data_IF_995842496143
#
_entry.id   IF_995842496143
#
_cell.length_a   1.000
_cell.length_b   1.000
_cell.length_c   1.000
_cell.angle_alpha   90.00
_cell.angle_beta   90.00
_cell.angle_gamma   90.00
#
_symmetry.space_group_name_H-M   'P 1'
#
loop_
_entity.id
_entity.type
_entity.pdbx_description
1 polymer ?
#
# COMPACT_ATOMS: atom_id res chain seq x y z
N UNK A 1 -49.50 -8.41 87.81
CA UNK A 1 -48.02 -7.47 87.32
C UNK A 1 -47.75 -7.44 86.08
N UNK A 2 -47.28 -6.59 85.56
CA UNK A 2 -46.72 -6.39 84.12
C UNK A 2 -47.52 -6.61 82.83
N UNK A 3 -47.92 -6.13 81.60
CA UNK A 3 -47.97 -5.81 80.30
C UNK A 3 -46.85 -6.09 79.55
N UNK A 4 -46.94 -6.59 78.08
CA UNK A 4 -45.89 -6.16 76.69
C UNK A 4 -46.49 -7.13 76.02
N UNK A 5 -47.24 -6.55 74.57
CA UNK A 5 -46.91 -6.20 73.86
C UNK A 5 -45.18 -6.57 73.18
N UNK A 6 -46.20 -7.17 71.50
CA UNK A 6 -45.54 -6.58 70.04
C UNK A 6 -45.94 -7.65 69.42
N UNK A 7 -46.97 -7.15 68.19
CA UNK A 7 -46.92 -6.58 66.85
C UNK A 7 -45.87 -7.60 65.57
N UNK A 8 -46.51 -7.09 64.72
CA UNK A 8 -46.35 -6.99 62.98
C UNK A 8 -45.92 -8.30 62.64
N UNK A 9 -46.20 -8.63 61.52
CA UNK A 9 -46.80 -8.16 60.21
C UNK A 9 -47.20 -8.75 59.16
N UNK A 10 -48.54 -8.79 58.58
CA UNK A 10 -48.91 -8.72 57.29
C UNK A 10 -48.37 -9.03 55.84
N UNK A 11 -48.21 -10.29 54.56
CA UNK A 11 -49.32 -9.79 53.78
C UNK A 11 -49.68 -10.85 52.91
N UNK A 12 -50.63 -10.68 52.42
CA UNK A 12 -51.27 -11.96 51.56
C UNK A 12 -51.28 -11.39 49.67
N UNK A 13 -51.10 -12.54 48.78
CA UNK A 13 -51.75 -12.38 47.84
C UNK A 13 -50.87 -11.75 46.51
N UNK A 14 -50.30 -12.64 45.20
CA UNK A 14 -51.22 -12.96 44.13
C UNK A 14 -51.32 -11.83 43.27
N UNK A 15 -51.03 -12.14 42.27
CA UNK A 15 -51.30 -12.12 40.52
C UNK A 15 -50.34 -11.31 39.77
N UNK A 16 -50.58 -12.04 37.96
CA UNK A 16 -50.38 -11.32 37.01
C UNK A 16 -49.00 -11.54 36.24
N UNK A 17 -49.27 -12.42 35.22
CA UNK A 17 -48.10 -12.25 33.74
C UNK A 17 -47.66 -11.27 33.61
N UNK A 18 -46.70 -11.57 33.02
CA UNK A 18 -46.27 -10.46 32.11
C UNK A 18 -45.52 -12.09 30.78
N UNK A 19 -46.20 -11.84 29.41
CA UNK A 19 -45.41 -12.51 28.75
C UNK A 19 -44.75 -11.76 27.83
N UNK A 20 -43.66 -11.96 27.89
CA UNK A 20 -42.50 -11.04 27.21
C UNK A 20 -42.09 -12.16 26.04
N UNK A 21 -42.77 -11.50 25.08
CA UNK A 21 -42.54 -11.47 23.26
C UNK A 21 -40.81 -12.33 23.23
N UNK A 22 -40.52 -13.50 22.97
CA UNK A 22 -39.48 -13.66 21.87
C UNK A 22 -39.23 -12.50 21.11
N UNK A 23 -38.77 -11.66 21.26
CA UNK A 23 -38.30 -10.82 20.30
C UNK A 23 -37.47 -11.45 19.47
N UNK A 24 -37.93 -11.59 17.98
CA UNK A 24 -37.13 -12.37 17.12
C UNK A 24 -35.69 -11.47 17.05
N UNK A 25 -34.59 -12.64 16.88
CA UNK A 25 -33.39 -12.02 16.74
C UNK A 25 -33.71 -11.60 15.10
N UNK A 26 -33.82 -10.27 14.74
CA UNK A 26 -33.65 -9.71 13.96
C UNK A 26 -32.57 -9.58 13.19
N UNK A 27 -31.66 -10.27 12.46
CA UNK A 27 -30.26 -10.35 11.54
C UNK A 27 -30.82 -9.18 11.42
N UNK A 28 -29.96 -8.02 12.16
CA UNK A 28 -29.67 -6.99 11.51
C UNK A 28 -28.49 -7.16 10.82
N UNK A 29 -28.57 -7.49 9.30
CA UNK A 29 -27.35 -7.90 8.38
C UNK A 29 -26.75 -6.07 8.58
N UNK A 30 -25.64 -6.11 9.89
CA UNK A 30 -24.79 -4.70 10.11
C UNK A 30 -23.66 -5.35 8.32
N UNK A 31 -24.10 -4.12 7.64
CA UNK A 31 -23.13 -3.83 6.46
C UNK A 31 -22.12 -3.87 7.14
N UNK A 32 -20.88 -4.74 6.87
CA UNK A 32 -19.69 -4.84 8.06
C UNK A 32 -18.84 -3.90 7.79
N UNK A 33 -19.21 -2.78 8.69
CA UNK A 33 -18.41 -1.35 8.84
C UNK A 33 -17.16 -1.48 8.59
N UNK A 34 -16.37 -0.31 7.61
CA UNK A 34 -15.25 -0.34 7.05
C UNK A 34 -14.83 0.53 8.43
N UNK A 35 -13.26 -0.23 9.02
CA UNK A 35 -12.74 0.35 10.35
C UNK A 35 -11.70 0.92 9.91
N UNK A 36 -11.22 2.35 10.56
CA UNK A 36 -9.61 2.91 10.03
C UNK A 36 -9.19 1.63 10.38
N UNK A 37 -8.86 0.90 11.13
CA UNK A 37 -7.95 0.14 11.74
C UNK A 37 -7.34 -1.35 10.19
N UNK A 38 -8.74 -1.13 9.42
CA UNK A 38 -8.68 -2.21 8.26
C UNK A 38 -7.93 -0.78 7.00
N UNK A 39 -7.97 0.31 7.40
CA UNK A 39 -7.52 1.18 6.25
C UNK A 39 -6.55 1.49 6.36
N UNK A 40 -5.82 1.30 7.34
CA UNK A 40 -4.62 1.44 7.86
C UNK A 40 -3.92 0.37 7.82
N UNK A 41 -4.45 -0.44 7.77
CA UNK A 41 -3.34 -1.97 7.59
C UNK A 41 -3.45 -2.01 5.59
N UNK A 42 -4.66 -1.75 5.38
CA UNK A 42 -4.47 -1.60 3.67
C UNK A 42 -3.39 -0.94 2.97
N UNK A 43 -3.10 -0.22 3.98
CA UNK A 43 -2.18 1.67 3.35
C UNK A 43 -0.69 1.13 3.86
N UNK A 44 -0.76 0.48 4.80
CA UNK A 44 1.13 -0.06 5.14
C UNK A 44 1.92 -1.02 4.26
N UNK A 45 0.67 -1.69 3.53
CA UNK A 45 0.84 -2.55 2.39
C UNK A 45 0.77 -1.67 1.24
N UNK A 46 0.54 -0.90 1.14
CA UNK A 46 0.65 0.08 -0.25
C UNK A 46 1.62 0.09 -0.40
N UNK A 47 2.61 0.67 1.29
CA UNK A 47 3.99 1.70 1.44
C UNK A 47 4.56 0.31 1.28
N UNK A 48 4.49 -0.75 1.44
CA UNK A 48 5.60 -1.99 1.27
C UNK A 48 5.89 -2.07 -0.55
N UNK A 49 4.43 -2.47 -1.64
CA UNK A 49 4.06 -2.38 -2.53
C UNK A 49 4.76 -1.09 -3.24
N UNK A 50 4.95 0.28 -3.02
CA UNK A 50 5.15 1.16 -3.72
C UNK A 50 7.09 1.53 -3.65
N UNK A 51 7.20 0.58 -2.04
CA UNK A 51 8.97 0.68 -2.19
C UNK A 51 9.31 -0.63 -2.84
N UNK A 52 9.16 -1.71 -2.80
CA UNK A 52 9.62 -2.45 -3.88
C UNK A 52 8.97 -2.42 -5.41
N UNK A 53 8.68 -1.33 -5.86
CA UNK A 53 8.30 -0.69 -6.92
C UNK A 53 9.66 -0.08 -7.27
N UNK A 54 9.77 0.99 -6.29
CA UNK A 54 10.82 2.03 -6.87
C UNK A 54 12.47 1.35 -6.56
N UNK A 55 12.83 0.52 -5.77
CA UNK A 55 13.33 -0.69 -5.67
C UNK A 55 13.62 -1.41 -7.17
N UNK A 56 12.74 -1.73 -7.79
CA UNK A 56 12.71 -2.19 -9.44
C UNK A 56 13.11 -1.58 -10.34
N UNK A 57 12.32 -0.30 -10.14
CA UNK A 57 12.35 0.30 -11.21
C UNK A 57 13.84 1.72 -10.89
N UNK A 58 14.16 1.48 -10.09
CA UNK A 58 15.76 2.57 -9.88
C UNK A 58 16.83 1.47 -10.40
N UNK A 59 16.58 0.21 -9.49
CA UNK A 59 17.19 -1.01 -10.69
C UNK A 59 18.08 -1.21 -12.00
N UNK A 60 16.41 -0.60 -12.52
CA UNK A 60 16.14 -0.63 -13.93
C UNK A 60 16.83 0.74 -14.61
N UNK A 61 16.65 1.74 -14.24
CA UNK A 61 16.89 2.88 -14.82
C UNK A 61 18.77 3.25 -14.10
N UNK A 62 19.12 2.61 -13.30
CA UNK A 62 20.73 2.86 -13.35
C UNK A 62 21.42 1.52 -14.19
N UNK A 63 20.54 0.63 -14.56
CA UNK A 63 21.86 0.08 -15.67
C UNK A 63 21.36 0.73 -16.94
N UNK A 64 19.93 1.17 -17.40
CA UNK A 64 19.70 1.76 -18.55
C UNK A 64 20.51 3.30 -18.38
N UNK A 65 20.72 3.45 -17.35
CA UNK A 65 21.78 5.26 -17.20
C UNK A 65 22.98 4.60 -17.57
N UNK A 66 23.27 3.65 -17.06
CA UNK A 66 25.03 2.97 -16.92
C UNK A 66 24.92 2.66 -18.83
N UNK A 67 24.17 2.08 -18.87
CA UNK A 67 24.30 1.97 -20.57
C UNK A 67 24.42 2.83 -21.86
N UNK A 68 23.50 4.46 -21.56
CA UNK A 68 24.10 5.59 -22.22
C UNK A 68 24.65 6.29 -21.86
N UNK A 69 25.61 6.07 -20.97
CA UNK A 69 27.31 6.78 -20.81
C UNK A 69 26.79 8.25 -20.15
N UNK A 70 26.09 8.88 -19.07
CA UNK A 70 25.36 9.95 -18.75
C UNK A 70 26.59 10.30 -17.84
N UNK A 71 26.89 11.80 -17.56
CA UNK A 71 27.83 12.52 -17.17
C UNK A 71 27.33 12.97 -15.47
N UNK A 72 28.35 13.14 -14.52
CA UNK A 72 27.54 13.79 -13.46
C UNK A 72 27.68 12.52 -12.44
N UNK A 73 27.52 13.07 -11.33
CA UNK A 73 27.63 12.32 -10.01
C UNK A 73 26.10 11.52 -9.54
N UNK A 74 25.78 10.76 -9.83
CA UNK A 74 24.54 9.96 -9.27
C UNK A 74 24.25 10.18 -7.94
N UNK A 75 22.72 10.26 -7.83
CA UNK A 75 22.40 9.88 -6.27
C UNK A 75 22.18 8.58 -5.98
N UNK A 76 22.34 8.51 -5.41
CA UNK A 76 22.32 6.36 -4.57
C UNK A 76 20.94 6.57 -4.36
N UNK A 77 20.38 5.52 -4.72
CA UNK A 77 19.11 5.36 -4.37
C UNK A 77 19.02 4.73 -3.07
N UNK A 78 19.59 3.50 -2.92
CA UNK A 78 19.80 2.30 -2.22
C UNK A 78 21.09 2.63 -0.78
N UNK A 79 20.37 2.09 0.36
CA UNK A 79 21.65 2.68 1.10
C UNK A 79 23.00 1.55 1.07
N UNK A 80 23.93 1.99 1.24
CA UNK A 80 25.29 1.17 1.47
C UNK A 80 25.27 0.04 2.04
N UNK A 81 24.80 -0.12 3.03
CA UNK A 81 24.39 -1.62 3.54
C UNK A 81 23.97 -2.56 2.31
N UNK A 82 23.23 -1.95 1.14
CA UNK A 82 22.75 -3.05 0.49
C UNK A 82 23.81 -3.32 -0.73
N UNK A 83 23.97 -4.96 -0.86
CA UNK A 83 24.52 -5.53 -1.80
C UNK A 83 24.00 -5.92 -3.00
N UNK A 84 24.63 -5.22 -4.36
CA UNK A 84 23.84 -5.30 -5.54
C UNK A 84 24.93 -6.23 -6.37
N UNK A 85 24.47 -7.43 -7.10
CA UNK A 85 24.99 -8.39 -7.94
C UNK A 85 24.55 -8.41 -9.50
N UNK A 86 25.14 -8.04 -10.22
CA UNK A 86 24.64 -7.38 -11.33
C UNK A 86 25.26 -8.88 -12.57
N UNK A 87 24.13 -9.28 -13.43
CA UNK A 87 24.63 -10.80 -13.93
C UNK A 87 23.64 -10.54 -15.25
N UNK A 88 24.98 -10.49 -16.94
CA UNK A 88 24.07 -10.30 -17.94
C UNK A 88 24.43 -11.71 -18.52
N UNK A 89 23.08 -12.93 -18.62
CA UNK A 89 23.33 -13.98 -19.55
C UNK A 89 22.09 -13.95 -20.67
N UNK A 90 22.00 -14.57 -21.55
CA UNK A 90 21.07 -14.62 -22.95
C UNK A 90 20.53 -13.29 -23.52
N UNK A 91 21.00 -12.34 -22.77
CA UNK A 91 20.60 -10.52 -23.28
C UNK A 91 19.16 -10.62 -22.32
N UNK A 92 19.78 -10.82 -20.96
CA UNK A 92 18.90 -10.39 -19.60
C UNK A 92 19.62 -10.06 -18.67
N UNK A 93 19.52 -9.43 -17.97
CA UNK A 93 20.29 -8.75 -16.95
C UNK A 93 19.29 -9.32 -15.72
N UNK A 94 20.49 -9.69 -15.24
CA UNK A 94 19.36 -9.91 -13.54
C UNK A 94 19.99 -9.01 -12.57
N UNK A 95 19.50 -8.73 -11.53
CA UNK A 95 20.42 -7.44 -10.65
C UNK A 95 19.92 -8.10 -8.99
N UNK A 96 20.34 -8.42 -8.51
CA UNK A 96 20.63 -8.91 -7.02
C UNK A 96 20.73 -8.27 -5.99
N UNK A 97 19.47 -7.27 -5.18
CA UNK A 97 19.79 -6.81 -4.29
C UNK A 97 19.50 -7.24 -3.02
N UNK A 98 20.73 -7.49 -2.46
CA UNK A 98 20.76 -7.93 -1.04
C UNK A 98 21.38 -6.87 0.28
N UNK A 99 19.86 -7.19 0.98
CA UNK A 99 19.79 -5.96 2.28
C UNK A 99 20.17 -6.79 3.20
N UNK A 100 20.52 -7.85 3.11
CA UNK A 100 21.18 -8.99 4.47
C UNK A 100 20.17 -9.40 5.45
N UNK A 101 20.32 -9.82 6.07
CA UNK A 101 19.83 -10.71 7.38
C UNK A 101 19.20 -9.54 8.20
N UNK A 102 20.25 -8.59 8.92
CA UNK A 102 20.01 -7.27 9.53
C UNK A 102 19.41 -6.26 9.38
N UNK A 103 19.13 -6.61 7.66
CA UNK A 103 18.27 -5.52 6.96
C UNK A 103 19.02 -3.72 6.80
N UNK A 104 18.21 -2.99 6.51
CA UNK A 104 19.00 -2.09 5.58
C UNK A 104 17.89 -0.80 5.78
N UNK A 105 17.99 0.58 6.69
CA UNK A 105 17.19 1.43 6.19
C UNK A 105 17.28 2.01 5.02
N UNK A 106 16.14 2.41 4.18
CA UNK A 106 15.95 3.70 3.25
C UNK A 106 15.79 4.82 3.59
N UNK A 107 16.08 5.56 2.57
CA UNK A 107 16.28 7.17 2.76
C UNK A 107 14.96 7.63 3.68
N UNK A 108 13.95 6.67 3.30
CA UNK A 108 12.40 6.95 3.67
C UNK A 108 12.09 6.52 5.24
N UNK A 109 13.44 6.00 5.93
CA UNK A 109 13.24 5.22 6.63
C UNK A 109 12.51 4.17 7.31
N UNK A 110 12.24 3.67 6.01
CA UNK A 110 11.25 2.18 6.08
C UNK A 110 12.65 1.06 6.33
N UNK A 111 12.29 0.08 6.86
CA UNK A 111 13.58 -1.15 7.02
C UNK A 111 13.19 -2.44 5.93
N UNK A 112 13.93 -2.59 5.39
CA UNK A 112 14.11 -3.91 4.22
C UNK A 112 14.94 -5.12 4.94
N UNK A 113 14.75 -6.29 4.46
CA UNK A 113 15.62 -7.09 4.52
C UNK A 113 15.25 -8.38 3.43
N UNK A 114 16.39 -9.11 3.34
CA UNK A 114 16.63 -10.25 2.73
C UNK A 114 16.58 -9.66 1.18
N UNK A 115 16.65 -10.89 0.51
CA UNK A 115 16.91 -10.01 -1.35
C UNK A 115 16.14 -10.03 -2.34
N UNK A 116 16.07 -9.44 -3.16
CA UNK A 116 15.13 -9.11 -4.18
C UNK A 116 15.66 -8.90 -5.68
N UNK A 117 15.64 -10.35 -6.34
CA UNK A 117 15.74 -10.26 -7.71
C UNK A 117 14.96 -9.93 -8.39
N UNK A 118 16.02 -9.08 -9.64
CA UNK A 118 15.02 -7.98 -10.14
C UNK A 118 15.83 -8.38 -11.96
N UNK A 119 15.01 -8.72 -13.20
CA UNK A 119 15.54 -9.00 -14.55
C UNK A 119 14.52 -8.19 -15.17
N UNK A 120 15.24 -8.10 -16.67
CA UNK A 120 15.00 -6.67 -18.01
C UNK A 120 16.02 -7.22 -18.75
N UNK A 121 15.33 -6.95 -19.99
CA UNK A 121 16.09 -7.34 -20.80
C UNK A 121 17.08 -6.27 -21.80
N UNK A 122 18.16 -6.52 -22.29
CA UNK A 122 19.35 -6.04 -22.61
C UNK A 122 19.50 -5.11 -23.59
N UNK A 123 18.42 -5.65 -24.40
CA UNK A 123 17.88 -4.26 -25.49
C UNK A 123 16.85 -3.43 -24.87
N UNK A 124 17.60 -1.78 -24.46
CA UNK A 124 17.47 -0.59 -24.24
C UNK A 124 16.57 0.07 -25.45
N UNK A 125 16.75 -0.12 -26.80
CA UNK A 125 16.15 0.62 -27.60
C UNK A 125 14.89 0.28 -27.64
N UNK A 126 13.98 -1.14 -27.14
CA UNK A 126 12.53 -1.60 -27.32
C UNK A 126 11.72 -0.18 -26.64
N UNK A 127 10.71 0.25 -27.19
CA UNK A 127 9.20 0.85 -26.83
C UNK A 127 8.54 0.94 -26.13
N UNK A 128 9.08 -0.36 -25.80
CA UNK A 128 8.26 -1.65 -24.24
C UNK A 128 9.51 -2.05 -23.32
N UNK A 129 9.79 -1.99 -22.23
CA UNK A 129 10.37 -2.40 -21.27
C UNK A 129 9.82 -3.36 -20.22
N UNK A 130 10.16 -4.29 -19.92
CA UNK A 130 9.47 -5.41 -18.93
C UNK A 130 10.35 -5.70 -18.06
N UNK A 131 9.64 -4.97 -16.50
CA UNK A 131 10.63 -5.44 -15.26
C UNK A 131 10.27 -6.41 -14.43
N UNK A 132 10.98 -7.25 -14.19
CA UNK A 132 10.02 -8.58 -13.76
C UNK A 132 10.94 -8.61 -11.91
N UNK A 133 10.32 -8.86 -11.09
CA UNK A 133 11.01 -8.97 -9.46
C UNK A 133 10.23 -10.22 -9.07
N UNK A 134 11.25 -10.77 -7.91
CA UNK A 134 10.97 -12.14 -7.37
C UNK A 134 11.65 -11.76 -5.64
N UNK A 135 11.45 -12.11 -4.70
CA UNK A 135 11.69 -12.14 -3.41
C UNK A 135 12.26 -13.36 -2.71
N UNK A 136 13.65 -13.44 -2.43
CA UNK A 136 13.96 -14.22 -1.29
C UNK A 136 14.85 -14.02 0.16
N UNK A 137 13.34 -14.34 0.80
CA UNK A 137 13.48 -13.88 2.46
C UNK A 137 13.18 -12.75 2.37
N UNK A 138 12.66 -11.62 1.73
CA UNK A 138 12.15 -10.33 1.77
C UNK A 138 11.28 -9.97 2.54
N UNK A 139 11.62 -8.89 3.40
CA UNK A 139 10.67 -8.68 4.28
C UNK A 139 10.95 -6.57 4.14
N UNK A 140 9.39 -6.32 4.69
CA UNK A 140 9.41 -4.55 4.46
C UNK A 140 8.95 -3.99 6.12
N UNK A 141 9.11 -3.71 6.69
CA UNK A 141 9.36 -3.14 8.00
C UNK A 141 8.37 -4.55 9.13
N UNK A 142 9.21 -5.64 8.99
CA UNK A 142 8.48 -6.72 9.85
C UNK A 142 7.84 -7.95 8.78
N UNK A 143 6.91 -6.96 7.72
CA UNK A 143 5.85 -7.79 7.00
C UNK A 143 6.80 -8.66 6.17
N UNK A 144 6.54 -10.47 5.98
CA UNK A 144 7.19 -10.83 4.91
C UNK A 144 6.66 -10.38 3.28
N UNK A 145 6.86 -9.96 2.77
CA UNK A 145 6.68 -9.94 1.52
C UNK A 145 7.05 -11.29 0.32
N UNK A 146 5.95 -11.71 -0.39
CA UNK A 146 5.89 -13.16 -1.19
C UNK A 146 5.00 -12.71 -2.65
N UNK A 147 5.43 -13.41 -3.24
CA UNK A 147 4.42 -13.28 -4.91
C UNK A 147 5.37 -12.71 -5.93
N UNK A 148 4.65 -11.95 -6.96
CA UNK A 148 5.08 -11.37 -8.25
C UNK A 148 4.83 -10.01 -8.50
N UNK A 149 5.48 -9.17 -9.26
CA UNK A 149 4.97 -8.40 -9.72
C UNK A 149 5.65 -7.84 -11.29
N UNK A 150 4.93 -7.62 -12.26
CA UNK A 150 5.08 -7.54 -13.19
C UNK A 150 5.56 -5.74 -13.97
N UNK A 151 6.25 -5.30 -14.09
CA UNK A 151 5.93 -3.82 -14.39
C UNK A 151 6.73 -3.74 -15.81
N UNK A 152 5.37 -2.99 -16.95
CA UNK A 152 5.62 -2.94 -18.16
C UNK A 152 5.68 -1.28 -18.52
N UNK A 153 6.86 -1.01 -18.79
CA UNK A 153 7.04 0.41 -19.07
C UNK A 153 7.15 0.84 -20.50
N UNK A 154 6.75 1.97 -20.74
CA UNK A 154 6.84 3.06 -22.12
C UNK A 154 7.23 4.23 -22.14
N UNK A 155 7.16 5.10 -23.03
CA UNK A 155 7.32 6.09 -23.33
C UNK A 155 6.08 6.62 -24.15
N UNK A 156 5.01 7.22 -23.54
CA UNK A 156 4.15 7.93 -24.61
C UNK A 156 3.64 8.93 -23.57
N UNK A 157 2.52 9.78 -24.53
CA UNK A 157 1.81 10.59 -24.19
C UNK A 157 0.49 9.99 -23.53
N UNK A 158 -0.25 10.78 -22.59
CA UNK A 158 -1.34 10.45 -21.81
C UNK A 158 -1.95 11.73 -21.84
N UNK A 159 -3.58 11.16 -21.38
CA UNK A 159 -4.85 12.08 -20.82
C UNK A 159 -4.43 13.16 -20.25
N UNK A 160 -3.54 12.23 -19.11
CA UNK A 160 -2.91 12.97 -17.84
C UNK A 160 -1.96 13.88 -17.98
N UNK A 161 -1.09 13.55 -19.12
CA UNK A 161 -0.05 14.18 -19.19
C UNK A 161 0.37 14.18 -20.66
N UNK A 162 -0.04 15.28 -21.46
CA UNK A 162 1.07 15.48 -22.85
C UNK A 162 1.99 15.37 -23.34
N UNK A 163 3.06 15.81 -22.40
CA UNK A 163 4.79 15.53 -23.08
C UNK A 163 4.66 13.70 -22.63
N UNK A 164 5.42 13.38 -23.68
CA UNK A 164 5.79 11.91 -24.00
C UNK A 164 6.82 11.38 -22.68
N UNK A 165 6.32 10.97 -21.92
CA UNK A 165 6.91 10.35 -20.47
C UNK A 165 7.15 8.87 -20.21
N UNK A 166 7.64 8.77 -19.08
CA UNK A 166 7.48 7.07 -18.72
C UNK A 166 6.21 6.35 -17.98
N UNK A 167 5.69 6.07 -18.75
CA UNK A 167 4.32 5.25 -18.17
C UNK A 167 4.55 3.72 -17.83
N UNK A 168 4.52 3.42 -16.35
CA UNK A 168 4.12 2.07 -15.93
C UNK A 168 3.10 1.26 -15.87
N UNK A 169 3.14 0.24 -16.17
CA UNK A 169 1.77 -0.67 -15.76
C UNK A 169 2.53 -1.93 -15.10
N UNK A 170 1.60 -1.62 -13.87
CA UNK A 170 2.07 -3.02 -12.89
C UNK A 170 1.16 -4.06 -12.53
N UNK A 171 0.79 -5.27 -12.96
CA UNK A 171 0.10 -6.13 -12.30
C UNK A 171 0.77 -6.76 -11.42
N UNK A 172 -0.20 -6.61 -10.00
CA UNK A 172 0.12 -6.80 -8.33
C UNK A 172 -0.32 -8.39 -8.08
N UNK A 173 0.69 -9.13 -7.90
CA UNK A 173 -0.23 -10.72 -7.01
C UNK A 173 0.71 -11.06 -5.73
N UNK A 174 0.53 -10.52 -4.81
CA UNK A 174 1.47 -10.65 -3.79
C UNK A 174 0.70 -11.19 -2.63
N UNK A 175 1.51 -11.61 -1.52
CA UNK A 175 1.47 -12.24 -0.31
C UNK A 175 1.95 -11.74 0.76
N UNK A 176 1.29 -10.80 1.74
CA UNK A 176 1.98 -9.99 2.98
C UNK A 176 1.64 -10.81 3.94
N UNK A 177 2.81 -10.90 5.34
CA UNK A 177 2.69 -11.89 6.02
C UNK A 177 3.10 -10.97 6.88
N UNK A 178 2.29 -10.13 8.13
CA UNK A 178 2.58 -9.25 9.31
C UNK A 178 3.18 -10.32 10.59
N UNK A 179 4.01 -9.44 11.53
CA UNK A 179 4.13 -10.14 12.34
C UNK A 179 3.71 -10.63 12.98
N UNK A 180 2.01 -10.52 13.31
CA UNK A 180 1.12 -10.64 14.57
C UNK A 180 0.85 -12.34 13.57
N UNK A 181 1.45 -12.73 12.46
CA UNK A 181 1.26 -14.35 11.63
C UNK A 181 0.02 -13.62 10.36
N UNK A 182 -1.02 -12.53 10.82
CA UNK A 182 -1.62 -11.77 9.58
C UNK A 182 -1.35 -11.97 8.30
N UNK A 183 -1.62 -13.19 7.56
CA UNK A 183 -1.83 -13.20 6.13
C UNK A 183 -2.61 -12.40 5.12
N UNK A 184 -2.38 -11.67 3.91
CA UNK A 184 -2.81 -10.50 3.28
C UNK A 184 -2.65 -11.17 2.17
N UNK A 185 -3.41 -10.86 0.92
CA UNK A 185 -3.14 -10.71 -0.91
C UNK A 185 -3.68 -10.07 -1.13
N UNK A 186 -2.86 -9.11 -1.57
CA UNK A 186 -2.81 -7.81 -2.86
C UNK A 186 -3.02 -8.68 -4.12
N UNK A 187 -4.17 -8.43 -5.02
CA UNK A 187 -4.09 -8.56 -6.62
C UNK A 187 -4.38 -6.61 -6.75
N UNK A 188 -3.81 -6.91 -8.47
CA UNK A 188 -4.49 -5.82 -8.86
C UNK A 188 -3.90 -5.40 -10.11
N UNK A 189 -3.93 -3.98 -10.69
CA UNK A 189 -3.39 -3.35 -11.78
C UNK A 189 -3.26 -1.71 -11.49
N UNK A 190 -1.80 -1.46 -11.57
CA UNK A 190 -1.56 0.16 -11.22
C UNK A 190 -0.96 0.26 -12.59
N UNK A 191 -0.82 1.66 -13.05
CA UNK A 191 -0.38 2.62 -13.55
C UNK A 191 -0.08 3.57 -13.24
N UNK A 192 1.55 4.30 -13.51
CA UNK A 192 2.14 5.10 -12.38
C UNK A 192 2.85 6.18 -14.01
N UNK A 193 2.97 7.29 -13.83
CA UNK A 193 3.24 8.07 -14.87
C UNK A 193 4.50 8.95 -14.06
N UNK A 194 5.17 9.21 -14.53
CA UNK A 194 6.56 10.07 -14.81
C UNK A 194 5.99 11.82 -14.63
N UNK A 195 5.39 12.26 -14.24
CA UNK A 195 5.27 13.99 -14.59
C UNK A 195 6.29 14.89 -14.47
N UNK A 196 6.83 14.65 -13.91
CA UNK A 196 8.51 15.44 -13.18
C UNK A 196 9.74 14.60 -12.90
N UNK A 197 10.60 15.01 -13.49
CA UNK A 197 12.20 14.59 -13.03
C UNK A 197 12.70 13.76 -14.09
N UNK A 198 11.95 13.56 -15.58
CA UNK A 198 12.52 13.01 -16.15
C UNK A 198 13.63 13.12 -16.89
N UNK A 199 13.90 14.31 -17.08
CA UNK A 199 15.24 15.07 -18.14
C UNK A 199 16.12 14.96 -16.87
N UNK A 200 15.95 14.83 -15.23
CA UNK A 200 17.18 14.68 -14.31
C UNK A 200 17.28 13.99 -13.75
N UNK A 201 17.44 12.62 -14.84
CA UNK A 201 17.67 11.42 -14.39
C UNK A 201 18.84 11.38 -13.11
N UNK A 202 19.92 12.02 -12.85
CA UNK A 202 20.66 12.46 -11.53
C UNK A 202 20.37 12.45 -10.60
N UNK A 203 19.05 13.01 -10.61
CA UNK A 203 18.11 13.59 -9.19
C UNK A 203 16.98 12.63 -8.81
N UNK A 204 16.56 11.96 -8.13
CA UNK A 204 15.56 11.24 -7.61
C UNK A 204 14.28 12.08 -7.27
N UNK A 205 15.08 13.31 -6.39
CA UNK A 205 14.35 14.15 -5.28
C UNK A 205 12.91 15.54 -5.79
N UNK A 206 13.82 15.44 -7.25
CA UNK A 206 12.64 16.45 -7.92
C UNK A 206 11.58 15.26 -8.96
N UNK A 207 11.49 14.01 -8.44
CA UNK A 207 10.83 12.91 -9.27
C UNK A 207 9.10 13.30 -8.82
N UNK A 208 8.26 13.93 -9.90
CA UNK A 208 6.79 13.20 -9.20
C UNK A 208 6.28 12.50 -10.21
N UNK A 209 5.16 11.74 -9.45
CA UNK A 209 4.41 10.72 -10.26
C UNK A 209 2.55 10.82 -10.02
N UNK A 210 1.92 10.51 -11.03
CA UNK A 210 0.60 10.10 -10.72
C UNK A 210 0.46 8.76 -11.09
N UNK A 211 -0.27 8.36 -9.92
CA UNK A 211 -0.76 6.97 -10.46
C UNK A 211 -1.93 6.71 -10.40
N UNK A 212 -2.51 5.93 -10.93
CA UNK A 212 -4.51 5.36 -11.14
C UNK A 212 -4.16 3.95 -11.36
N UNK A 213 -5.08 2.98 -11.29
CA UNK A 213 -5.55 1.80 -11.19
C UNK A 213 -6.40 1.60 -9.63
N UNK A 214 -6.62 0.05 -9.53
CA UNK A 214 -7.48 -0.17 -8.52
C UNK A 214 -6.31 -1.88 -8.45
N UNK A 215 -7.33 -2.32 -7.02
CA UNK A 215 -7.00 -3.58 -6.49
C UNK A 215 -7.99 -4.17 -5.60
N UNK A 216 -7.36 -5.45 -5.40
CA UNK A 216 -8.54 -6.23 -3.91
C UNK A 216 -6.99 -6.67 -2.91
N UNK A 217 -7.88 -6.15 -1.81
CA UNK A 217 -6.55 -6.88 -0.48
C UNK A 217 -7.68 -8.05 0.25
N UNK A 218 -7.63 -9.35 0.24
CA UNK A 218 -8.21 -10.14 0.99
C UNK A 218 -7.03 -10.05 2.56
N UNK A 219 -8.37 -10.00 3.61
CA UNK A 219 -7.88 -9.91 5.15
C UNK A 219 -7.59 -11.41 5.27
N UNK A 220 -6.66 -11.60 6.83
CA UNK A 220 -7.09 -13.20 7.01
C UNK A 220 -8.28 -13.67 7.41
N UNK A 221 -9.64 -13.00 7.77
CA UNK A 221 -10.40 -13.75 7.99
C UNK A 221 -11.89 -13.85 6.67
N UNK A 222 -10.55 -13.22 5.76
CA UNK A 222 -11.68 -13.46 4.40
C UNK A 222 -12.59 -12.27 4.15
N UNK A 223 -12.41 -11.47 4.49
CA UNK A 223 -12.97 -10.02 4.12
C UNK A 223 -12.00 -10.03 3.03
N UNK A 224 -12.84 -9.34 2.17
CA UNK A 224 -11.96 -8.52 0.90
C UNK A 224 -12.42 -7.07 0.33
N UNK A 225 -11.48 -6.24 0.48
CA UNK A 225 -11.38 -4.85 0.30
C UNK A 225 -11.14 -4.28 -1.51
N UNK A 226 -11.83 -3.71 -1.58
CA UNK A 226 -11.54 -3.56 -3.31
C UNK A 226 -11.27 -1.85 -3.37
N UNK A 227 -10.19 -1.51 -3.88
CA UNK A 227 -9.73 -0.38 -3.52
C UNK A 227 -9.81 0.40 -5.53
N UNK A 228 -10.49 1.45 -5.48
CA UNK A 228 -10.35 2.59 -6.87
C UNK A 228 -9.72 3.39 -6.83
N UNK A 229 -8.56 3.73 -7.04
CA UNK A 229 -8.21 5.53 -7.49
C UNK A 229 -9.26 6.14 -8.58
N UNK A 230 -9.78 6.72 -7.47
CA UNK A 230 -11.23 7.81 -8.57
C UNK A 230 -10.65 8.73 -9.03
N UNK A 231 -9.62 9.94 -8.59
CA UNK A 231 -8.65 10.87 -8.44
C UNK A 231 -7.14 10.76 -9.04
N UNK A 232 -6.30 10.50 -9.58
CA UNK A 232 -5.09 10.10 -9.61
C UNK A 232 -4.46 10.61 -8.39
N UNK A 233 -3.10 10.02 -7.66
CA UNK A 233 -2.92 9.79 -6.63
C UNK A 233 -1.42 10.06 -6.69
N UNK A 234 -0.98 11.70 -6.45
CA UNK A 234 0.10 12.33 -6.91
C UNK A 234 1.13 11.69 -5.48
N UNK A 235 2.59 11.72 -5.77
CA UNK A 235 3.47 11.03 -4.94
C UNK A 235 4.90 12.54 -5.69
N UNK A 236 5.16 12.55 -4.45
CA UNK A 236 6.37 13.60 -4.46
C UNK A 236 7.69 13.19 -3.81
N UNK A 237 8.41 12.29 -5.13
CA UNK A 237 10.19 12.48 -4.10
C UNK A 237 10.68 13.40 -3.27
N UNK A 238 10.28 14.78 -3.06
CA UNK A 238 11.09 15.38 -2.26
C UNK A 238 10.14 15.06 -0.55
N UNK A 239 9.03 14.69 -0.64
CA UNK A 239 8.59 14.68 0.51
C UNK A 239 9.24 12.84 0.87
N UNK A 240 10.33 12.26 0.53
CA UNK A 240 11.21 10.89 0.81
C UNK A 240 9.82 9.94 1.39
N UNK A 241 8.94 9.81 1.05
CA UNK A 241 7.76 8.62 1.94
C UNK A 241 7.23 8.12 0.81
N UNK A 242 6.98 7.04 0.79
CA UNK A 242 5.71 6.40 -0.09
C UNK A 242 4.28 6.33 0.29
N UNK A 243 4.00 7.84 0.35
CA UNK A 243 2.99 8.23 0.43
C UNK A 243 2.41 9.02 -0.88
N UNK A 244 0.93 9.03 -1.14
CA UNK A 244 0.42 9.83 -1.53
C UNK A 244 0.16 11.49 -1.04
N UNK A 245 0.98 12.52 -1.58
CA UNK A 245 0.36 13.63 -1.23
C UNK A 245 -1.04 14.23 -1.62
N UNK A 246 -1.63 13.67 -2.08
CA UNK A 246 -3.13 14.45 -2.78
C UNK A 246 -3.62 13.48 -3.92
N UNK A 247 -5.04 13.12 -4.03
CA UNK A 247 -5.97 12.09 -4.68
C UNK A 247 -6.92 11.64 -3.39
N UNK A 248 -7.67 10.79 -5.06
CA UNK A 248 -8.96 10.44 -3.93
C UNK A 248 -8.59 8.46 -4.35
N UNK A 249 -8.92 7.77 -3.05
CA UNK A 249 -9.79 6.30 -3.01
C UNK A 249 -10.43 5.99 -3.00
N UNK A 250 -11.40 5.61 -3.55
CA UNK A 250 -12.90 4.87 -3.27
C UNK A 250 -12.23 2.82 -3.03
N UNK A 251 -12.44 3.12 -1.69
CA UNK A 251 -13.01 1.63 -0.84
C UNK A 251 -14.10 1.22 -0.54
N UNK A 252 -14.34 -0.20 -1.25
CA UNK A 252 -15.55 -1.09 -1.27
C UNK A 252 -15.42 -2.14 -0.30
N UNK A 253 -15.97 -2.42 1.20
CA UNK A 253 -16.04 -3.34 1.37
C UNK A 253 -17.48 -4.38 1.13
N UNK A 254 -18.09 -5.36 0.91
CA UNK A 254 -19.31 -5.87 0.66
C UNK A 254 -19.90 -4.81 0.13
N UNK A 255 -21.20 -3.71 1.00
CA UNK A 255 -21.59 -2.94 0.36
C UNK A 255 -21.59 -1.65 1.14
N UNK A 256 -20.61 -1.33 2.11
CA UNK A 256 -19.93 -0.27 3.02
C UNK A 256 -18.99 0.49 1.94
N UNK A 257 -18.92 1.42 1.98
CA UNK A 257 -17.96 2.88 0.98
C UNK A 257 -17.19 3.53 2.32
N UNK A 258 -16.08 3.41 1.84
CA UNK A 258 -15.02 4.56 2.31
C UNK A 258 -14.31 5.29 1.01
N UNK A 259 -14.47 6.64 1.15
CA UNK A 259 -13.66 7.69 0.52
C UNK A 259 -12.37 7.89 1.40
N UNK A 260 -11.51 8.11 0.36
CA UNK A 260 -9.75 8.51 1.54
C UNK A 260 -9.67 9.44 0.56
N UNK A 261 -9.33 10.92 1.01
CA UNK A 261 -8.78 12.29 0.14
C UNK A 261 -7.45 12.33 0.85
N UNK A 262 -6.11 12.42 0.16
CA UNK A 262 -5.08 12.68 0.43
C UNK A 262 -4.77 13.55 1.24
N UNK A 263 -5.20 15.03 0.41
CA UNK A 263 -5.55 16.50 0.71
C UNK A 263 -4.73 16.87 -0.14
N UNK A 264 -3.52 18.13 -0.08
CA UNK A 264 -3.82 19.21 -0.95
C UNK A 264 -2.26 19.09 -1.77
N UNK A 265 -1.42 18.23 -1.03
CA UNK A 265 0.26 18.20 -1.46
C UNK A 265 0.68 17.93 -0.02
N UNK A 266 0.45 18.28 1.33
CA UNK A 266 1.33 18.35 1.88
C UNK A 266 2.23 17.06 2.08
N UNK A 267 3.70 16.93 2.70
CA UNK A 267 4.55 15.92 3.03
C UNK A 267 3.93 15.73 4.37
N UNK A 268 2.66 14.90 4.21
CA UNK A 268 2.21 13.68 5.93
C UNK A 268 1.38 12.96 5.25
N UNK A 269 1.39 12.22 6.75
CA UNK A 269 0.68 10.95 6.55
C UNK A 269 -1.01 10.99 6.69
N UNK A 270 -1.73 12.28 6.66
CA UNK A 270 -3.46 12.55 7.10
C UNK A 270 -3.84 12.68 5.81
N UNK A 271 -5.35 12.06 6.24
CA UNK A 271 -5.96 12.02 5.01
C UNK A 271 -7.23 12.47 5.88
N UNK A 272 -8.34 12.39 5.11
CA UNK A 272 -9.88 12.37 5.14
C UNK A 272 -10.62 11.36 5.23
N UNK A 273 -11.24 10.96 6.02
CA UNK A 273 -11.78 9.50 5.30
C UNK A 273 -13.43 9.70 5.37
N UNK A 274 -14.34 9.96 4.57
CA UNK A 274 -15.60 10.16 4.62
C UNK A 274 -16.61 8.56 4.68
N UNK A 275 -17.32 8.01 5.34
CA UNK A 275 -18.18 6.94 5.61
C UNK A 275 -19.22 7.20 5.74
N UNK A 276 -20.74 7.02 4.69
CA UNK A 276 -22.02 7.23 5.17
C UNK A 276 -22.28 8.62 5.45
N UNK A 277 -21.27 9.94 5.08
CA UNK A 277 -21.57 10.90 4.50
C UNK A 277 -20.80 11.95 5.56
N UNK A 278 -19.92 11.34 6.93
CA UNK A 278 -19.24 11.58 8.26
C UNK A 278 -17.81 11.81 7.46
N UNK A 279 -17.01 12.67 7.62
CA UNK A 279 -15.94 12.82 7.20
C UNK A 279 -14.97 13.06 8.97
N UNK A 280 -13.81 11.96 8.67
CA UNK A 280 -12.77 12.08 10.15
C UNK A 280 -11.48 12.40 9.44
N UNK A 281 -10.57 12.87 10.00
CA UNK A 281 -8.99 12.96 9.90
C UNK A 281 -8.29 11.73 10.44
N UNK A 282 -7.43 11.39 9.65
CA UNK A 282 -6.79 10.09 10.40
C UNK A 282 -5.52 10.30 10.00
N UNK A 283 -4.39 9.79 10.51
CA UNK A 283 -3.28 9.20 10.62
C UNK A 283 -3.09 7.98 10.18
N UNK A 284 -2.55 7.92 8.68
CA UNK A 284 -2.32 6.33 8.28
C UNK A 284 -1.49 5.58 8.78
N UNK A 285 -0.03 6.42 9.85
CA UNK A 285 1.18 5.76 10.16
C UNK A 285 1.91 4.95 9.04
N UNK A 286 1.89 5.76 8.22
CA UNK A 286 3.28 5.28 7.05
C UNK A 286 4.53 5.49 7.42
#
# INVERSE_FOLDING_TARGET
MKTKELFIGTLIAFSFFISCNSDEKTNDGTTSAISNAEIITASKIDASIEDVTNIAEDQFNAQLNITAKPGGPIKNFLPSCATITTVLTNNTWTKTVDFGTEGCTLDNGNVVKGKMVISFSNDFSSSTQTISYTFDGFYHNGKKLQGSKSIVRTIKTTDLFATAHPVSTATIDMTITFDDGGVYTRKGSLVKEMVAGYDTWFNWDDNAFLVTGSGTTTFPNGDTFSAEITTPLEFEASCKKPFAVKGVVSITKNNAVAVIDYGDGNCDTLVKITKDGVTQEIDLKK
#
